data_IF_379501407386
#
_entry.id   IF_379501407386
#
_cell.length_a   1.000
_cell.length_b   1.000
_cell.length_c   1.000
_cell.angle_alpha   90.00
_cell.angle_beta   90.00
_cell.angle_gamma   90.00
#
_symmetry.space_group_name_H-M   'P 1'
#
loop_
_entity.id
_entity.type
_entity.pdbx_description
1 polymer ?
#
# COMPACT_ATOMS: atom_id res chain seq x y z
N UNK A 1 -20.11 -33.73 79.98
CA UNK A 1 -21.22 -33.78 79.79
C UNK A 1 -21.67 -32.82 78.80
N UNK A 2 -22.63 -33.29 78.11
CA UNK A 2 -23.38 -32.84 76.62
C UNK A 2 -22.65 -31.62 75.82
N UNK A 3 -22.49 -32.50 74.80
CA UNK A 3 -23.36 -31.96 73.36
C UNK A 3 -24.18 -30.89 73.27
N UNK A 4 -22.91 -30.28 72.08
CA UNK A 4 -24.70 -29.33 71.27
C UNK A 4 -23.69 -29.60 69.77
N UNK A 5 -24.87 -29.98 68.87
CA UNK A 5 -24.07 -30.76 67.47
C UNK A 5 -25.52 -29.57 66.79
N UNK A 6 -24.82 -28.19 66.21
CA UNK A 6 -25.73 -27.66 65.36
C UNK A 6 -25.15 -28.36 63.84
N UNK A 7 -26.06 -29.05 62.94
CA UNK A 7 -26.04 -29.62 62.08
C UNK A 7 -26.50 -28.47 60.83
N UNK A 8 -25.64 -28.14 59.74
CA UNK A 8 -25.76 -27.55 58.86
C UNK A 8 -25.65 -27.96 57.88
N UNK A 9 -26.95 -28.09 56.90
CA UNK A 9 -27.39 -28.61 56.14
C UNK A 9 -26.84 -27.82 54.39
N UNK A 10 -26.18 -28.16 53.53
CA UNK A 10 -26.41 -27.47 52.46
C UNK A 10 -27.54 -27.45 51.53
N UNK A 11 -28.34 -26.39 51.00
CA UNK A 11 -29.67 -26.15 50.08
C UNK A 11 -28.61 -25.43 49.04
N UNK A 12 -28.62 -26.24 47.29
CA UNK A 12 -28.35 -25.57 46.71
C UNK A 12 -28.81 -24.51 45.62
N UNK A 13 -27.37 -23.63 45.46
CA UNK A 13 -28.17 -22.22 44.12
C UNK A 13 -28.28 -21.30 44.74
N UNK A 14 -27.02 -20.82 44.77
CA UNK A 14 -26.64 -18.88 44.52
C UNK A 14 -25.68 -18.96 43.16
N UNK A 15 -26.58 -18.50 42.54
CA UNK A 15 -25.75 -17.50 40.91
C UNK A 15 -24.28 -17.26 41.30
N UNK A 16 -22.98 -17.81 40.54
CA UNK A 16 -21.93 -17.32 39.99
C UNK A 16 -22.20 -16.34 39.37
N UNK A 17 -21.96 -15.22 39.31
CA UNK A 17 -22.15 -14.13 38.37
C UNK A 17 -21.21 -14.52 37.07
N UNK A 18 -21.90 -14.33 35.69
CA UNK A 18 -20.78 -15.15 34.92
C UNK A 18 -19.63 -14.08 34.90
N UNK A 19 -18.71 -13.74 34.70
CA UNK A 19 -17.02 -13.45 34.31
C UNK A 19 -16.96 -13.60 33.08
N UNK A 20 -16.71 -12.80 31.69
CA UNK A 20 -16.58 -13.13 30.76
C UNK A 20 -15.65 -14.23 30.54
N UNK A 21 -16.10 -15.14 30.20
CA UNK A 21 -15.63 -16.28 29.34
C UNK A 21 -14.36 -15.54 28.22
N UNK A 22 -13.08 -16.30 28.49
CA UNK A 22 -12.19 -15.79 27.42
C UNK A 22 -13.13 -16.43 26.36
N UNK A 23 -12.96 -15.78 25.45
CA UNK A 23 -13.36 -15.80 23.32
C UNK A 23 -12.41 -17.22 23.16
N UNK A 24 -13.07 -18.07 23.49
CA UNK A 24 -12.30 -19.42 22.38
C UNK A 24 -12.10 -18.49 20.89
N UNK A 25 -11.20 -18.12 20.74
CA UNK A 25 -10.76 -17.73 19.35
C UNK A 25 -10.78 -19.19 18.82
N UNK A 26 -11.79 -19.86 18.19
CA UNK A 26 -11.98 -20.63 16.72
C UNK A 26 -11.49 -20.63 16.21
N UNK A 27 -10.42 -20.89 15.61
CA UNK A 27 -8.87 -20.71 14.74
C UNK A 27 -9.70 -20.36 13.32
N UNK A 28 -9.12 -19.32 12.63
CA UNK A 28 -9.61 -18.65 11.43
C UNK A 28 -9.14 -19.87 10.63
N UNK A 29 -9.85 -20.57 10.07
CA UNK A 29 -9.70 -21.22 8.86
C UNK A 29 -8.39 -20.80 7.91
N UNK A 30 -7.30 -21.42 7.72
CA UNK A 30 -6.18 -21.16 6.71
C UNK A 30 -6.70 -21.13 5.15
N UNK A 31 -7.78 -20.93 5.24
CA UNK A 31 -8.64 -21.18 3.76
C UNK A 31 -9.52 -20.30 3.42
N UNK A 32 -9.35 -18.90 3.06
CA UNK A 32 -9.05 -17.84 2.10
C UNK A 32 -7.69 -17.81 1.14
N UNK A 33 -8.26 -18.45 0.16
CA UNK A 33 -6.84 -19.30 -0.61
C UNK A 33 -6.72 -18.11 -1.69
N UNK A 34 -5.84 -17.25 -0.99
CA UNK A 34 -5.81 -16.20 -2.56
C UNK A 34 -5.35 -16.36 -3.60
N UNK A 35 -6.08 -16.56 -4.37
CA UNK A 35 -5.64 -16.47 -6.18
C UNK A 35 -5.39 -15.47 -6.87
N UNK A 36 -4.06 -15.13 -6.58
CA UNK A 36 -4.38 -13.79 -7.65
C UNK A 36 -3.92 -14.00 -9.20
N UNK A 37 -4.92 -13.70 -9.76
CA UNK A 37 -4.88 -14.02 -11.34
C UNK A 37 -4.25 -13.63 -12.31
N UNK A 38 -3.57 -12.35 -12.15
CA UNK A 38 -2.44 -11.69 -12.27
C UNK A 38 -1.46 -11.20 -11.35
N UNK A 39 -0.53 -12.43 -11.02
CA UNK A 39 0.41 -11.82 -10.24
C UNK A 39 1.64 -12.00 -10.59
N UNK A 40 3.21 -11.50 -10.49
CA UNK A 40 4.03 -11.32 -10.81
C UNK A 40 4.90 -12.56 -11.67
N UNK A 41 4.84 -13.39 -11.47
CA UNK A 41 5.07 -14.34 -12.43
C UNK A 41 4.52 -15.68 -11.80
N UNK A 42 4.39 -17.13 -12.39
CA UNK A 42 3.38 -18.45 -11.75
C UNK A 42 4.39 -18.76 -10.27
N UNK A 43 5.68 -18.72 -10.45
CA UNK A 43 6.28 -19.28 -9.04
C UNK A 43 5.97 -18.39 -7.99
N UNK A 44 5.83 -17.02 -8.10
CA UNK A 44 5.68 -16.28 -7.22
C UNK A 44 4.11 -16.35 -6.25
N UNK A 45 3.26 -16.52 -7.76
CA UNK A 45 1.62 -16.91 -7.29
C UNK A 45 1.44 -17.92 -6.19
N UNK A 46 1.81 -19.14 -6.72
CA UNK A 46 2.09 -20.41 -6.18
C UNK A 46 2.50 -20.34 -4.82
N UNK A 47 3.50 -19.36 -4.35
CA UNK A 47 3.89 -18.83 -3.05
C UNK A 47 3.10 -18.00 -1.85
N UNK A 48 2.33 -17.50 -2.70
CA UNK A 48 1.30 -16.23 -2.38
C UNK A 48 1.00 -16.85 -0.81
N UNK A 49 0.35 -17.80 -0.11
CA UNK A 49 -0.33 -18.50 0.64
C UNK A 49 0.91 -18.41 2.05
N UNK A 50 1.93 -18.63 1.55
CA UNK A 50 3.04 -18.86 2.77
C UNK A 50 3.80 -17.50 2.73
N UNK A 51 4.01 -16.76 2.26
CA UNK A 51 4.10 -15.59 2.06
C UNK A 51 3.16 -14.44 2.89
N UNK A 52 1.72 -14.92 2.82
CA UNK A 52 0.82 -13.90 3.70
C UNK A 52 0.94 -14.81 5.06
N UNK A 53 1.12 -16.07 5.20
CA UNK A 53 1.37 -16.67 6.61
C UNK A 53 2.89 -16.03 7.36
N UNK A 54 4.07 -15.88 6.67
CA UNK A 54 4.54 -14.83 6.92
C UNK A 54 4.57 -14.09 7.70
N UNK A 55 4.08 -13.34 6.89
CA UNK A 55 3.82 -11.33 6.92
C UNK A 55 2.75 -11.74 8.52
N UNK A 56 1.60 -12.58 8.28
CA UNK A 56 1.10 -12.77 9.73
C UNK A 56 1.92 -13.54 11.13
N UNK A 57 2.74 -14.41 10.99
CA UNK A 57 3.24 -14.95 11.83
C UNK A 57 4.74 -13.37 12.58
N UNK A 58 5.09 -12.90 11.36
CA UNK A 58 5.94 -12.27 12.39
C UNK A 58 5.14 -11.58 12.91
N UNK A 59 4.01 -10.69 13.11
CA UNK A 59 3.15 -10.04 14.04
C UNK A 59 2.40 -10.20 15.61
N UNK A 60 2.67 -12.14 14.89
CA UNK A 60 1.70 -13.02 16.44
C UNK A 60 2.82 -13.06 17.60
N UNK A 61 1.76 -12.29 18.65
CA UNK A 61 3.03 -11.70 19.81
C UNK A 61 2.64 -13.56 21.07
N UNK A 62 1.55 -14.03 20.13
CA UNK A 62 1.85 -15.72 21.29
C UNK A 62 0.74 -16.55 19.84
N UNK A 63 1.19 -17.97 19.82
CA UNK A 63 0.94 -19.15 19.53
C UNK A 63 0.82 -20.34 20.20
N UNK A 64 -0.57 -20.44 20.82
CA UNK A 64 -0.77 -22.03 20.88
C UNK A 64 -0.47 -23.17 20.67
N UNK A 65 -0.56 -23.18 19.66
CA UNK A 65 -0.34 -24.62 18.64
C UNK A 65 0.69 -24.92 17.97
N UNK A 66 2.17 -24.47 18.18
CA UNK A 66 3.33 -24.51 17.56
C UNK A 66 3.25 -26.17 16.79
N UNK A 67 3.16 -27.05 17.07
CA UNK A 67 2.98 -28.73 16.50
C UNK A 67 2.17 -28.22 15.32
N UNK A 68 0.83 -27.87 15.73
CA UNK A 68 0.03 -27.85 14.35
C UNK A 68 0.31 -26.90 13.28
N UNK A 69 0.92 -25.60 13.87
CA UNK A 69 1.52 -24.73 12.95
C UNK A 69 2.34 -25.50 12.08
N UNK A 70 3.44 -26.16 12.18
CA UNK A 70 4.56 -26.27 12.04
C UNK A 70 4.55 -27.30 10.79
N UNK A 71 3.08 -28.71 11.22
CA UNK A 71 1.90 -29.41 10.34
C UNK A 71 1.93 -28.81 9.13
N UNK A 72 0.51 -27.67 9.36
CA UNK A 72 0.24 -26.90 8.61
C UNK A 72 1.31 -26.19 7.31
N UNK A 73 2.27 -26.00 8.42
CA UNK A 73 2.88 -25.11 6.94
C UNK A 73 3.63 -26.56 5.91
N UNK A 74 4.20 -27.44 6.84
CA UNK A 74 4.65 -28.77 6.02
C UNK A 74 3.75 -28.96 4.87
N UNK A 75 2.69 -29.19 5.21
CA UNK A 75 1.74 -29.16 4.36
C UNK A 75 1.59 -28.57 3.10
N UNK A 76 1.38 -27.22 3.70
CA UNK A 76 1.57 -26.11 2.06
C UNK A 76 2.80 -26.03 1.34
N UNK A 77 3.90 -26.50 1.78
CA UNK A 77 4.85 -26.64 1.32
C UNK A 77 5.24 -27.17 0.86
N UNK A 78 4.33 -28.54 0.65
CA UNK A 78 4.38 -29.72 -0.52
C UNK A 78 3.17 -29.14 -1.73
N UNK A 79 1.92 -28.76 -0.87
CA UNK A 79 1.43 -28.17 -2.01
C UNK A 79 1.71 -27.22 -3.01
N UNK A 80 2.30 -26.11 -2.35
CA UNK A 80 3.35 -25.09 -3.40
C UNK A 80 4.26 -25.94 -4.10
N UNK A 81 5.10 -26.89 -3.81
CA UNK A 81 6.04 -27.56 -5.14
C UNK A 81 5.09 -28.58 -5.77
N UNK A 82 3.68 -28.76 -5.48
CA UNK A 82 3.25 -29.63 -6.24
C UNK A 82 2.27 -28.33 -7.37
N UNK A 83 1.93 -27.79 -6.66
CA UNK A 83 1.25 -26.31 -8.02
C UNK A 83 2.22 -25.54 -9.16
N UNK A 84 3.63 -25.49 -8.33
CA UNK A 84 4.65 -25.11 -9.06
C UNK A 84 4.91 -25.85 -10.39
N UNK A 85 5.19 -26.65 -9.91
CA UNK A 85 5.11 -27.69 -10.84
C UNK A 85 4.42 -28.35 -11.83
N UNK A 86 3.27 -28.07 -11.23
CA UNK A 86 1.79 -28.06 -12.27
C UNK A 86 1.24 -26.92 -13.26
N UNK A 87 2.33 -25.54 -12.39
CA UNK A 87 1.89 -24.46 -13.50
C UNK A 87 3.39 -24.61 -14.62
N UNK A 88 4.43 -25.70 -14.57
CA UNK A 88 5.65 -25.84 -15.97
C UNK A 88 6.44 -25.06 -15.07
N UNK A 89 6.43 -24.69 -14.01
CA UNK A 89 7.90 -24.00 -13.30
C UNK A 89 8.98 -24.90 -12.90
N UNK A 90 10.67 -24.84 -13.53
CA UNK A 90 11.52 -25.63 -13.93
C UNK A 90 11.73 -25.96 -12.38
N UNK A 91 12.19 -27.70 -12.15
CA UNK A 91 11.93 -27.82 -11.12
C UNK A 91 13.58 -27.42 -9.76
N UNK A 92 14.66 -27.31 -10.66
CA UNK A 92 15.56 -26.77 -10.19
C UNK A 92 14.72 -25.11 -9.15
N UNK A 93 14.02 -23.84 -10.28
CA UNK A 93 13.12 -23.42 -9.64
C UNK A 93 12.92 -23.55 -8.11
N UNK A 94 11.77 -24.74 -8.39
CA UNK A 94 10.82 -24.85 -7.48
C UNK A 94 11.52 -25.57 -6.28
N UNK A 95 12.50 -26.54 -6.37
CA UNK A 95 13.76 -26.84 -5.22
C UNK A 95 14.38 -25.14 -4.54
N UNK A 96 14.40 -24.37 -5.52
CA UNK A 96 15.01 -23.12 -4.62
C UNK A 96 13.96 -22.31 -4.13
N UNK A 97 13.17 -22.12 -5.03
CA UNK A 97 11.93 -21.46 -4.29
C UNK A 97 11.17 -22.57 -2.59
N UNK A 98 11.43 -23.23 -2.60
CA UNK A 98 11.06 -23.78 -1.14
C UNK A 98 12.28 -23.74 -0.26
N UNK A 99 13.62 -24.08 -0.54
CA UNK A 99 14.33 -24.02 0.07
C UNK A 99 14.35 -22.37 0.41
N UNK A 100 14.19 -20.77 -0.24
CA UNK A 100 14.28 -19.83 0.03
C UNK A 100 12.97 -19.45 1.64
N UNK A 101 11.48 -20.38 0.77
CA UNK A 101 10.64 -20.10 1.68
C UNK A 101 10.47 -20.66 3.19
N UNK A 102 10.85 -22.06 3.16
CA UNK A 102 11.61 -22.73 4.31
C UNK A 102 12.44 -22.02 5.02
N UNK A 103 13.81 -21.20 4.76
CA UNK A 103 14.66 -20.47 5.60
C UNK A 103 13.92 -19.08 5.60
N UNK A 104 12.95 -18.28 5.14
CA UNK A 104 12.13 -16.99 5.73
C UNK A 104 10.91 -17.33 6.98
N UNK A 105 10.58 -18.58 6.59
CA UNK A 105 9.79 -18.68 7.87
C UNK A 105 10.46 -19.56 8.58
N UNK A 106 11.22 -19.97 8.81
CA UNK A 106 11.80 -20.65 10.07
C UNK A 106 12.73 -18.98 10.48
N UNK A 107 13.41 -18.16 9.78
CA UNK A 107 13.80 -17.08 10.53
C UNK A 107 12.83 -16.02 11.24
N UNK A 108 11.22 -16.07 10.60
CA UNK A 108 9.90 -15.35 10.70
C UNK A 108 9.97 -16.17 12.35
N UNK A 109 9.59 -17.12 12.74
CA UNK A 109 9.51 -18.22 13.54
C UNK A 109 9.98 -17.73 14.57
N UNK A 110 11.40 -18.30 14.50
CA UNK A 110 12.27 -18.00 15.41
C UNK A 110 13.17 -17.08 16.30
N UNK A 111 12.15 -15.50 15.54
CA UNK A 111 12.48 -14.22 15.79
C UNK A 111 11.13 -13.97 16.41
N UNK A 112 9.84 -14.54 16.58
CA UNK A 112 9.28 -14.27 17.29
C UNK A 112 9.08 -14.56 18.99
N UNK A 113 8.49 -13.94 20.06
CA UNK A 113 8.95 -14.35 21.46
C UNK A 113 8.27 -15.97 21.64
N UNK A 114 7.86 -16.27 20.73
CA UNK A 114 7.59 -18.10 21.55
C UNK A 114 8.20 -18.88 20.49
N UNK A 115 8.88 -18.67 19.66
CA UNK A 115 9.44 -19.25 18.53
C UNK A 115 10.81 -19.63 19.48
N UNK A 116 11.37 -19.28 19.86
CA UNK A 116 12.76 -19.81 20.76
C UNK A 116 12.28 -20.93 21.20
N UNK A 117 11.23 -20.76 22.24
CA UNK A 117 11.19 -21.77 23.09
C UNK A 117 9.95 -23.12 23.05
N UNK A 118 9.46 -23.25 21.25
CA UNK A 118 8.33 -24.02 20.80
C UNK A 118 9.75 -24.83 20.87
N UNK A 119 10.54 -25.34 20.53
CA UNK A 119 11.12 -26.50 20.19
C UNK A 119 11.40 -26.56 18.28
N UNK A 120 11.06 -25.24 17.91
CA UNK A 120 11.06 -25.09 16.46
C UNK A 120 12.71 -25.50 15.81
N UNK A 121 13.35 -24.83 16.24
CA UNK A 121 15.02 -24.97 16.23
C UNK A 121 15.42 -26.29 15.65
N UNK A 122 14.69 -27.31 16.65
CA UNK A 122 15.33 -28.43 16.77
C UNK A 122 14.81 -29.32 15.14
N UNK A 123 13.11 -28.92 14.98
CA UNK A 123 12.75 -29.31 13.62
C UNK A 123 12.08 -28.23 12.72
N UNK A 124 12.82 -27.96 12.45
CA UNK A 124 12.96 -26.29 11.42
C UNK A 124 12.31 -27.24 10.21
N UNK A 125 11.65 -26.14 9.33
CA UNK A 125 11.20 -26.72 8.37
C UNK A 125 12.34 -26.73 7.00
N UNK A 126 13.75 -25.96 7.44
CA UNK A 126 14.47 -26.31 6.50
C UNK A 126 15.42 -27.27 6.59
N UNK A 127 15.40 -27.79 8.17
CA UNK A 127 16.05 -29.54 8.87
C UNK A 127 15.00 -30.29 7.68
N UNK A 128 14.00 -30.22 8.42
CA UNK A 128 12.84 -31.15 7.47
C UNK A 128 12.92 -31.50 5.82
N UNK A 129 12.91 -30.65 5.43
CA UNK A 129 12.79 -30.48 3.50
C UNK A 129 14.08 -30.55 3.06
N UNK A 130 15.55 -30.10 3.56
CA UNK A 130 16.92 -30.05 3.01
C UNK A 130 17.92 -30.34 3.91
N UNK A 131 17.62 -31.35 5.49
CA UNK A 131 18.52 -31.75 6.37
C UNK A 131 19.66 -29.91 6.35
N UNK A 132 19.62 -29.27 6.46
CA UNK A 132 20.32 -27.98 7.18
C UNK A 132 19.33 -27.50 7.98
N UNK A 133 20.25 -26.69 9.12
CA UNK A 133 19.83 -25.92 10.01
C UNK A 133 19.86 -24.31 10.17
N UNK A 134 21.37 -24.23 9.22
CA UNK A 134 21.06 -22.78 8.86
C UNK A 134 21.42 -22.60 7.21
N UNK A 135 19.85 -21.44 6.77
CA UNK A 135 20.16 -21.49 5.59
C UNK A 135 20.50 -19.42 4.82
N UNK A 136 19.95 -19.08 5.95
CA UNK A 136 20.98 -17.90 5.62
C UNK A 136 21.41 -17.65 5.04
N UNK A 137 23.27 -17.62 4.95
CA UNK A 137 24.38 -17.41 4.19
C UNK A 137 23.69 -18.58 2.58
N UNK A 138 23.45 -19.54 2.95
CA UNK A 138 22.98 -20.34 1.37
C UNK A 138 22.21 -19.44 0.65
N UNK A 139 21.11 -18.77 0.77
CA UNK A 139 20.37 -18.28 0.54
C UNK A 139 20.63 -17.05 -0.70
N UNK A 140 21.50 -15.96 0.18
CA UNK A 140 22.43 -15.21 -0.67
C UNK A 140 23.71 -16.09 -1.31
N UNK A 141 24.58 -16.85 -1.18
CA UNK A 141 24.92 -17.46 -2.42
C UNK A 141 24.44 -18.15 -3.45
N UNK A 142 22.98 -18.42 -3.47
CA UNK A 142 22.53 -18.70 -4.22
C UNK A 142 22.04 -17.02 -5.02
N UNK A 143 21.47 -16.66 -4.68
CA UNK A 143 21.14 -15.47 -4.91
C UNK A 143 21.95 -14.34 -6.05
N UNK A 144 23.67 -14.76 -5.60
CA UNK A 144 24.91 -14.37 -6.09
C UNK A 144 24.69 -14.80 -7.21
N UNK A 145 24.62 -16.28 -7.31
CA UNK A 145 24.48 -17.25 -8.48
C UNK A 145 23.51 -16.96 -9.25
N UNK A 146 22.07 -16.93 -8.83
CA UNK A 146 20.74 -16.03 -9.68
C UNK A 146 20.84 -14.69 -10.57
N UNK A 147 21.80 -13.83 -9.98
CA UNK A 147 21.98 -12.52 -10.40
C UNK A 147 23.59 -12.75 -11.61
N UNK A 148 23.64 -14.29 -12.01
CA UNK A 148 24.91 -14.11 -13.40
C UNK A 148 23.88 -14.09 -14.30
N UNK A 149 22.89 -14.81 -14.55
CA UNK A 149 21.96 -14.73 -15.33
C UNK A 149 20.66 -14.48 -15.26
N UNK A 150 20.39 -12.96 -14.79
CA UNK A 150 19.22 -12.31 -14.55
C UNK A 150 17.86 -13.10 -14.87
N UNK A 151 18.32 -12.74 -17.02
CA UNK A 151 17.12 -13.14 -17.60
C UNK A 151 16.66 -14.30 -17.96
N UNK A 152 17.57 -15.60 -17.46
CA UNK A 152 16.98 -17.03 -16.71
C UNK A 152 16.36 -17.28 -15.65
N UNK A 153 16.35 -16.48 -14.16
CA UNK A 153 16.24 -16.55 -12.93
C UNK A 153 14.95 -15.78 -12.93
N UNK A 154 14.26 -14.39 -13.92
CA UNK A 154 13.51 -13.70 -12.98
C UNK A 154 12.46 -13.94 -11.97
N UNK A 155 12.08 -15.18 -12.66
CA UNK A 155 11.05 -15.79 -11.15
C UNK A 155 11.14 -15.76 -10.04
N UNK A 156 12.65 -16.29 -9.69
CA UNK A 156 13.18 -16.49 -8.61
C UNK A 156 13.75 -15.40 -8.01
N UNK A 157 14.31 -14.41 -8.52
CA UNK A 157 14.86 -13.11 -8.27
C UNK A 157 13.66 -11.87 -8.06
N UNK A 158 12.12 -12.59 -8.29
CA UNK A 158 11.40 -11.39 -7.61
C UNK A 158 10.68 -12.36 -6.31
N UNK A 159 10.95 -13.57 -6.60
CA UNK A 159 10.90 -14.01 -5.09
C UNK A 159 11.29 -13.85 -4.17
N UNK A 160 12.71 -13.86 -4.55
CA UNK A 160 14.00 -13.06 -3.73
C UNK A 160 13.78 -11.34 -2.75
N UNK A 161 13.41 -10.52 -3.90
CA UNK A 161 12.67 -9.46 -3.62
C UNK A 161 11.86 -9.18 -2.38
N UNK A 162 10.63 -10.34 -2.80
CA UNK A 162 9.92 -10.34 -1.92
C UNK A 162 9.81 -10.74 -0.57
N UNK A 163 11.02 -11.86 -0.27
CA UNK A 163 11.32 -12.45 0.91
C UNK A 163 12.20 -11.54 1.48
N UNK A 164 13.09 -10.53 0.78
CA UNK A 164 13.76 -9.14 1.63
C UNK A 164 12.86 -8.17 2.08
N UNK A 165 11.54 -7.71 1.26
CA UNK A 165 11.25 -6.86 1.47
C UNK A 165 10.14 -7.55 2.60
N UNK A 166 9.37 -8.54 2.75
CA UNK A 166 9.28 -8.96 4.40
C UNK A 166 9.80 -9.14 5.29
N UNK A 167 11.48 -8.46 4.94
CA UNK A 167 12.23 -8.69 6.24
C UNK A 167 13.63 -9.96 6.64
N UNK A 168 13.88 -10.66 5.43
CA UNK A 168 14.59 -11.81 5.35
C UNK A 168 15.90 -11.09 5.84
N UNK A 169 16.19 -11.20 6.92
CA UNK A 169 17.81 -10.88 7.10
C UNK A 169 18.83 -11.92 6.52
N UNK A 170 18.60 -12.93 7.10
CA UNK A 170 19.66 -14.10 6.95
C UNK A 170 21.60 -13.87 7.83
N UNK A 171 21.99 -13.93 7.00
CA UNK A 171 23.52 -13.94 7.16
C UNK A 171 23.66 -12.56 7.87
N UNK A 172 22.86 -11.28 7.49
CA UNK A 172 23.02 -9.65 7.57
C UNK A 172 22.52 -9.66 8.91
N UNK A 173 22.12 -10.64 9.69
CA UNK A 173 21.20 -9.90 10.37
C UNK A 173 22.62 -9.85 11.96
N UNK A 174 23.88 -11.07 11.72
CA UNK A 174 24.35 -10.79 12.77
C UNK A 174 25.82 -10.04 12.11
N UNK A 175 25.99 -9.51 10.97
CA UNK A 175 26.65 -9.25 10.28
C UNK A 175 26.65 -7.20 10.71
N UNK A 176 28.35 -7.09 10.90
CA UNK A 176 28.67 -5.15 11.39
C UNK A 176 28.07 -4.41 10.07
N UNK A 177 27.18 -3.60 10.51
CA UNK A 177 26.50 -2.97 9.40
C UNK A 177 25.37 -3.39 8.78
N UNK A 178 24.87 -4.45 9.13
CA UNK A 178 24.80 -5.54 8.07
C UNK A 178 23.00 -5.10 7.54
N UNK A 179 22.32 -3.92 8.19
CA UNK A 179 21.10 -3.69 7.26
C UNK A 179 21.76 -2.99 6.28
N UNK A 180 22.45 -1.91 5.97
CA UNK A 180 23.05 -1.50 5.08
C UNK A 180 23.73 -1.84 4.38
N UNK A 181 24.02 -3.11 4.49
CA UNK A 181 24.72 -3.85 3.17
C UNK A 181 23.48 -4.55 3.12
N UNK A 182 22.36 -5.04 3.49
CA UNK A 182 20.95 -5.57 3.24
C UNK A 182 19.65 -5.10 2.39
N UNK A 183 20.17 -3.37 2.65
CA UNK A 183 19.30 -2.66 1.65
C UNK A 183 20.18 -2.29 0.95
N UNK A 184 21.11 -2.65 0.33
CA UNK A 184 22.12 -2.44 -0.32
C UNK A 184 22.26 -3.77 -1.54
N UNK A 185 21.76 -4.56 -1.13
CA UNK A 185 21.88 -5.99 -1.79
C UNK A 185 20.41 -5.97 -2.63
N UNK A 186 18.93 -5.31 -1.69
CA UNK A 186 17.71 -5.38 -2.12
C UNK A 186 17.57 -4.17 -2.93
N UNK A 187 18.27 -2.86 -3.23
CA UNK A 187 18.35 -2.04 -4.09
C UNK A 187 18.66 -2.42 -5.49
N UNK A 188 20.45 -3.27 -5.49
CA UNK A 188 20.56 -3.95 -6.82
C UNK A 188 19.63 -4.79 -7.07
N UNK A 189 19.26 -5.91 -6.38
CA UNK A 189 18.12 -6.62 -6.65
C UNK A 189 16.87 -6.07 -7.74
N UNK A 190 16.81 -4.76 -7.01
CA UNK A 190 15.22 -4.33 -7.10
C UNK A 190 15.77 -3.50 -8.88
N UNK A 191 17.06 -3.01 -8.86
CA UNK A 191 18.00 -2.06 -10.32
C UNK A 191 17.65 -3.40 -11.47
N UNK A 192 18.19 -4.86 -10.85
CA UNK A 192 18.19 -5.73 -11.78
C UNK A 192 17.08 -6.46 -12.34
N UNK A 193 16.01 -6.21 -11.29
CA UNK A 193 14.79 -6.53 -11.78
C UNK A 193 14.14 -5.52 -13.07
N UNK A 194 14.27 -4.35 -12.85
CA UNK A 194 13.23 -2.94 -13.57
C UNK A 194 14.26 -3.11 -14.90
N UNK A 195 15.86 -3.60 -15.09
CA UNK A 195 16.02 -3.60 -16.01
C UNK A 195 15.99 -4.98 -17.34
N UNK A 196 15.09 -5.48 -16.31
CA UNK A 196 14.97 -6.88 -16.83
C UNK A 196 13.33 -7.45 -17.69
N UNK A 197 12.58 -6.25 -17.00
CA UNK A 197 11.45 -5.74 -17.17
C UNK A 197 11.45 -4.11 -18.11
N UNK A 198 11.86 -4.35 -18.94
CA UNK A 198 11.66 -2.78 -20.08
C UNK A 198 9.48 -2.61 -19.76
N UNK A 199 9.02 -1.49 -19.05
CA UNK A 199 7.93 -1.49 -18.67
C UNK A 199 7.77 -0.95 -20.61
N UNK A 200 6.65 -2.39 -20.91
CA UNK A 200 5.68 -1.33 -21.97
C UNK A 200 5.25 -0.74 -21.02
N UNK A 201 4.95 0.82 -21.57
CA UNK A 201 4.12 2.07 -20.98
C UNK A 201 3.06 0.89 -20.87
N UNK A 202 2.32 0.59 -19.53
CA UNK A 202 1.65 0.02 -19.27
C UNK A 202 0.29 1.03 -18.82
N UNK A 203 -0.30 1.51 -19.06
CA UNK A 203 -1.21 2.89 -18.86
C UNK A 203 -1.64 1.73 -17.54
N UNK A 204 -1.74 2.55 -16.35
CA UNK A 204 -2.09 1.73 -15.23
C UNK A 204 -3.71 1.18 -15.06
N UNK A 205 -4.22 1.28 -16.39
CA UNK A 205 -5.92 0.62 -16.37
C UNK A 205 -5.78 -0.09 -17.79
N UNK A 206 -6.42 -0.56 -18.38
CA UNK A 206 -7.11 -1.08 -19.83
C UNK A 206 -8.38 -0.12 -19.58
N UNK A 207 -8.86 -0.50 -18.34
CA UNK A 207 -10.30 0.44 -18.64
C UNK A 207 -10.41 1.54 -17.35
N UNK A 208 -9.12 2.46 -17.22
CA UNK A 208 -9.24 3.81 -16.77
C UNK A 208 -10.60 4.12 -16.42
N UNK A 209 -12.05 3.79 -16.98
CA UNK A 209 -13.48 4.17 -17.14
C UNK A 209 -14.04 3.05 -15.96
N UNK A 210 -13.70 3.13 -14.96
CA UNK A 210 -14.31 2.71 -13.13
C UNK A 210 -14.82 3.93 -12.90
N UNK A 211 -15.72 4.60 -12.72
CA UNK A 211 -16.32 5.32 -11.86
C UNK A 211 -15.49 5.67 -10.79
N UNK A 212 -14.70 7.17 -11.23
CA UNK A 212 -13.81 7.81 -10.38
C UNK A 212 -14.60 8.56 -9.40
N UNK A 213 -14.89 8.86 -8.18
CA UNK A 213 -14.78 9.82 -7.68
C UNK A 213 -13.59 10.57 -7.67
N UNK A 214 -13.51 11.63 -8.60
CA UNK A 214 -12.94 13.01 -8.70
C UNK A 214 -12.14 13.34 -7.87
N UNK A 215 -10.80 13.09 -7.36
CA UNK A 215 -10.43 14.45 -6.66
C UNK A 215 -10.77 15.76 -7.34
N UNK A 216 -11.71 16.48 -6.42
CA UNK A 216 -11.95 17.86 -7.29
C UNK A 216 -10.91 18.81 -7.10
N UNK A 217 -9.92 18.93 -7.87
CA UNK A 217 -9.18 20.31 -8.47
C UNK A 217 -9.93 20.86 -9.72
N UNK A 218 -11.00 21.34 -9.84
CA UNK A 218 -11.52 22.07 -10.10
C UNK A 218 -10.87 23.72 -10.60
N UNK A 219 -10.08 24.07 -11.19
CA UNK A 219 -9.38 25.58 -11.34
C UNK A 219 -8.51 25.32 -12.60
N UNK A 220 -8.58 24.46 -13.55
CA UNK A 220 -8.39 24.55 -15.37
C UNK A 220 -9.37 24.72 -15.93
N UNK A 221 -9.33 25.12 -17.10
CA UNK A 221 -10.61 25.42 -17.82
C UNK A 221 -11.49 26.84 -17.27
N UNK A 222 -11.00 27.70 -16.61
CA UNK A 222 -11.54 29.06 -17.43
C UNK A 222 -10.77 29.63 -18.39
N UNK A 223 -10.75 29.25 -20.06
CA UNK A 223 -10.08 29.20 -20.89
C UNK A 223 -9.81 31.27 -20.76
N UNK A 224 -8.26 31.24 -20.52
CA UNK A 224 -8.58 32.90 -20.08
C UNK A 224 -8.95 34.10 -21.17
N UNK A 225 -9.40 33.54 -22.20
CA UNK A 225 -10.20 34.50 -23.34
C UNK A 225 -11.41 35.08 -22.76
N UNK A 226 -12.63 34.10 -21.85
CA UNK A 226 -12.95 34.88 -20.81
C UNK A 226 -12.92 35.59 -19.89
N UNK A 227 -11.70 35.11 -19.40
CA UNK A 227 -11.66 36.33 -18.40
C UNK A 227 -11.37 37.80 -18.73
N UNK A 228 -10.86 38.21 -20.03
CA UNK A 228 -10.25 39.39 -20.99
C UNK A 228 -11.66 39.36 -21.10
N UNK A 229 -12.55 38.74 -21.93
CA UNK A 229 -14.05 39.22 -22.34
C UNK A 229 -14.62 39.93 -20.95
N UNK A 230 -14.81 38.91 -19.73
CA UNK A 230 -15.71 39.00 -18.99
C UNK A 230 -14.62 40.85 -18.15
N UNK A 231 -13.55 41.34 -17.93
CA UNK A 231 -12.89 42.16 -17.73
C UNK A 231 -12.99 43.44 -18.80
N UNK A 232 -13.27 42.93 -19.86
CA UNK A 232 -13.44 43.63 -21.19
C UNK A 232 -14.90 44.38 -21.22
N UNK A 233 -15.63 43.21 -21.15
CA UNK A 233 -17.12 44.05 -21.05
C UNK A 233 -17.62 44.86 -19.39
N UNK A 234 -17.18 44.38 -18.54
CA UNK A 234 -16.91 45.75 -17.72
C UNK A 234 -16.71 46.67 -18.13
N UNK A 235 -15.51 47.09 -18.41
CA UNK A 235 -14.35 48.25 -19.11
C UNK A 235 -15.55 48.64 -20.03
N UNK A 236 -15.76 48.34 -20.70
CA UNK A 236 -17.11 48.48 -21.92
C UNK A 236 -18.19 49.72 -21.30
N UNK A 237 -18.96 48.70 -20.14
CA UNK A 237 -19.86 48.67 -19.31
C UNK A 237 -19.66 50.28 -18.52
N UNK A 238 -18.60 49.82 -17.88
CA UNK A 238 -18.39 51.19 -17.47
C UNK A 238 -18.00 52.36 -17.55
N UNK A 239 -16.96 52.68 -18.90
CA UNK A 239 -16.76 53.49 -20.03
C UNK A 239 -18.13 54.29 -20.30
N UNK A 240 -18.77 53.28 -21.13
CA UNK A 240 -20.09 53.82 -21.37
C UNK A 240 -21.24 54.01 -20.25
N UNK A 241 -21.23 54.05 -19.51
CA UNK A 241 -22.13 54.55 -18.06
C UNK A 241 -21.04 56.02 -17.65
N UNK A 242 -20.13 55.50 -17.56
CA UNK A 242 -19.00 57.28 -17.11
C UNK A 242 -19.00 58.66 -18.66
N UNK A 243 -19.58 57.75 -19.80
CA UNK A 243 -19.76 58.63 -21.07
C UNK A 243 -21.08 59.12 -20.98
N UNK A 244 -22.11 58.18 -21.05
CA UNK A 244 -23.74 58.59 -20.56
C UNK A 244 -24.03 59.75 -19.66
N UNK A 245 -23.29 59.19 -17.97
CA UNK A 245 -23.15 60.22 -17.36
C UNK A 245 -22.98 61.74 -17.62
N UNK A 246 -21.89 61.57 -17.70
CA UNK A 246 -20.71 62.79 -18.53
C UNK A 246 -21.26 63.50 -19.66
N UNK A 247 -22.31 62.66 -20.93
CA UNK A 247 -22.84 63.52 -21.62
C UNK A 247 -24.40 63.83 -21.21
N UNK A 248 -25.03 63.64 -20.52
CA UNK A 248 -26.19 63.56 -19.38
C UNK A 248 -25.57 65.47 -18.08
N UNK A 249 -24.61 65.19 -17.85
CA UNK A 249 -23.77 66.69 -17.42
C UNK A 249 -23.26 67.64 -18.07
N UNK A 250 -23.24 67.37 -19.58
CA UNK A 250 -22.86 68.68 -20.34
C UNK A 250 -23.54 68.85 -20.80
N UNK A 251 -24.80 68.34 -20.91
CA UNK A 251 -26.43 69.33 -22.15
C UNK A 251 -26.30 70.60 -21.14
N UNK A 252 -26.38 70.69 -20.16
CA UNK A 252 -26.97 72.24 -19.18
C UNK A 252 -25.62 73.19 -19.17
N UNK A 253 -24.53 72.67 -19.27
CA UNK A 253 -23.34 73.70 -19.41
C UNK A 253 -22.95 74.46 -20.78
N UNK A 254 -23.05 73.26 -22.08
CA UNK A 254 -23.68 73.92 -23.17
C UNK A 254 -24.98 74.39 -23.90
N UNK A 255 -25.79 74.38 -22.72
CA UNK A 255 -27.16 75.42 -23.21
C UNK A 255 -27.03 76.23 -22.43
N UNK A 256 -26.43 76.19 -21.15
CA UNK A 256 -25.75 78.05 -20.29
C UNK A 256 -25.14 78.90 -21.10
N UNK A 257 -23.99 78.89 -21.98
CA UNK A 257 -23.27 79.30 -22.96
C UNK A 257 -23.94 79.42 -23.97
N UNK A 258 -24.76 79.10 -25.14
CA UNK A 258 -25.56 79.25 -25.74
C UNK A 258 -26.97 80.53 -25.12
N UNK A 259 -26.66 80.17 -24.05
CA UNK A 259 -27.83 81.41 -23.40
C UNK A 259 -27.31 82.58 -23.24
N UNK A 260 -26.34 82.77 -22.78
CA UNK A 260 -25.06 83.71 -22.34
C UNK A 260 -24.69 84.17 -23.54
N UNK A 261 -24.27 83.31 -24.50
CA UNK A 261 -23.90 84.36 -26.02
C UNK A 261 -25.11 84.60 -26.51
N UNK A 262 -26.47 84.39 -26.72
CA UNK A 262 -27.73 84.80 -27.36
C UNK A 262 -27.66 86.28 -26.50
N UNK A 263 -27.75 86.09 -25.37
CA UNK A 263 -28.23 87.37 -24.03
C UNK A 263 -27.03 88.60 -24.74
N UNK A 264 -25.85 88.50 -24.76
CA UNK A 264 -25.14 89.15 -25.24
C UNK A 264 -25.28 89.49 -26.59
N UNK A 265 -25.48 88.97 -27.74
CA UNK A 265 -25.72 89.69 -28.86
C UNK A 265 -26.79 89.86 -29.25
N UNK A 266 -27.97 89.67 -28.35
CA UNK A 266 -28.91 90.50 -27.75
C UNK A 266 -28.62 91.90 -27.71
N UNK A 267 -27.80 92.09 -26.57
CA UNK A 267 -27.80 93.77 -25.57
C UNK A 267 -26.80 94.17 -26.81
N UNK A 268 -25.80 93.88 -27.67
CA UNK A 268 -25.24 94.36 -28.63
C UNK A 268 -25.88 95.07 -29.82
N UNK A 269 -27.09 94.22 -29.85
CA UNK A 269 -28.11 95.04 -31.05
C UNK A 269 -28.99 96.08 -30.25
N UNK A 270 -29.12 95.93 -29.06
CA UNK A 270 -29.69 96.84 -28.16
C UNK A 270 -29.34 98.05 -28.27
N UNK A 271 -28.17 98.55 -28.35
CA UNK A 271 -27.52 99.59 -27.80
C UNK A 271 -27.94 101.40 -29.15
N UNK A 272 -28.93 101.64 -28.94
CA UNK A 272 -29.51 102.75 -29.69
C UNK A 272 -27.85 103.46 -30.02
N UNK A 273 -27.70 104.26 -31.56
CA UNK A 273 -27.15 105.49 -31.76
C UNK A 273 -27.57 106.64 -30.63
#
# INVERSE_FOLDING_TARGET
MQQDRTIMVPTPGARKGSAPRPQSYAGTPLAERVHIRKGLNPLVNTATTLLAVATKLRTTPQHSDVPDLHRKLTEELKDFEQRARAQGCAEESVVTARYLLCTLVDEIVLNTPWGANSGWSQHSLLSLFHHETFGGEKCFSILTRLLESPGRNLDLLELFYLCLSLGFEGKYRLAPRGHEQLEQVRDNLYQTLENQRPFPEQDLSPHWETDTVKPKYRFDLIPLWVIAATFGAILLLSYSGLRWWLHDTTHPVAADIESRIALDSTIINQQPQ
#
